data_IF_530175916722
#
_entry.id   IF_530175916722
#
_cell.length_a   1.000
_cell.length_b   1.000
_cell.length_c   1.000
_cell.angle_alpha   90.00
_cell.angle_beta   90.00
_cell.angle_gamma   90.00
#
_symmetry.space_group_name_H-M   'P 1'
#
loop_
_entity.id
_entity.type
_entity.pdbx_description
1 polymer ?
#
# COMPACT_ATOMS: atom_id res chain seq x y z
N UNK A 1 -49.15 -23.59 -16.09
CA UNK A 1 -48.13 -23.58 -17.45
C UNK A 1 -47.29 -23.03 -16.45
N UNK A 2 -46.18 -23.24 -15.79
CA UNK A 2 -45.48 -22.14 -14.89
C UNK A 2 -43.84 -22.80 -15.49
N UNK A 3 -43.18 -21.52 -15.72
CA UNK A 3 -42.08 -21.86 -16.48
C UNK A 3 -40.93 -21.50 -15.00
N UNK A 4 -40.32 -21.84 -14.22
CA UNK A 4 -39.35 -21.69 -13.23
C UNK A 4 -38.28 -21.71 -13.96
N UNK A 5 -37.68 -20.62 -14.39
CA UNK A 5 -36.34 -20.02 -14.66
C UNK A 5 -35.21 -20.14 -13.63
N UNK A 6 -34.66 -21.55 -13.35
CA UNK A 6 -33.31 -21.61 -11.83
C UNK A 6 -32.41 -20.60 -12.68
N UNK A 7 -32.39 -19.92 -11.69
CA UNK A 7 -30.52 -19.56 -12.03
C UNK A 7 -29.39 -20.12 -11.05
N UNK A 8 -29.29 -21.03 -11.40
CA UNK A 8 -27.72 -21.43 -10.85
C UNK A 8 -26.99 -20.82 -10.85
N UNK A 9 -26.46 -20.04 -9.74
CA UNK A 9 -25.26 -19.31 -9.38
C UNK A 9 -23.89 -20.03 -8.77
N UNK A 10 -23.33 -20.56 -10.41
CA UNK A 10 -22.30 -21.24 -9.84
C UNK A 10 -21.57 -20.34 -9.18
N UNK A 11 -21.01 -20.66 -7.65
CA UNK A 11 -20.05 -19.96 -7.13
C UNK A 11 -19.28 -20.69 -7.31
N UNK A 12 -17.56 -20.26 -8.53
CA UNK A 12 -16.41 -20.45 -8.32
C UNK A 12 -16.07 -20.29 -7.27
N UNK A 13 -15.20 -21.13 -6.70
CA UNK A 13 -14.49 -20.76 -5.47
C UNK A 13 -13.14 -20.45 -6.10
N UNK A 14 -13.15 -19.49 -6.24
CA UNK A 14 -11.74 -19.04 -5.98
C UNK A 14 -10.77 -19.38 -5.28
N UNK A 15 -9.73 -19.54 -5.05
CA UNK A 15 -8.82 -20.07 -3.96
C UNK A 15 -8.39 -18.19 -3.86
N UNK A 16 -8.55 -17.73 -2.61
CA UNK A 16 -8.10 -16.35 -2.16
C UNK A 16 -6.39 -16.95 -1.75
N UNK A 17 -5.54 -16.36 -2.71
CA UNK A 17 -4.73 -16.54 -2.37
C UNK A 17 -4.16 -15.57 -1.48
N UNK A 18 -4.23 -15.46 -0.40
CA UNK A 18 -3.25 -14.35 0.78
C UNK A 18 -2.25 -13.73 0.31
N UNK A 19 -1.66 -13.10 -0.24
CA UNK A 19 -0.66 -12.74 -0.28
C UNK A 19 0.07 -11.94 1.03
N UNK A 20 1.16 -12.47 1.02
CA UNK A 20 2.08 -11.52 2.33
C UNK A 20 2.79 -10.68 1.25
N UNK A 21 2.62 -9.48 1.50
CA UNK A 21 3.88 -8.34 1.23
C UNK A 21 4.43 -8.58 2.08
N UNK A 22 5.41 -8.45 0.79
CA UNK A 22 7.14 -8.19 1.41
C UNK A 22 7.72 -6.77 0.92
N UNK A 23 7.94 -6.17 1.71
CA UNK A 23 8.05 -4.47 1.48
C UNK A 23 9.75 -4.08 2.43
N UNK A 24 10.33 -3.19 2.03
CA UNK A 24 11.03 -2.16 3.00
C UNK A 24 10.63 -0.68 2.24
N UNK A 25 10.76 0.34 3.41
CA UNK A 25 10.82 1.59 3.08
C UNK A 25 11.98 2.52 3.08
N UNK A 26 12.03 3.28 2.44
CA UNK A 26 13.53 4.10 2.84
C UNK A 26 12.87 6.02 2.65
N UNK A 27 13.20 6.51 3.35
CA UNK A 27 13.33 7.90 3.23
C UNK A 27 14.08 8.27 2.12
N UNK A 28 13.77 9.58 1.46
CA UNK A 28 14.56 10.15 0.49
C UNK A 28 15.25 11.21 0.72
N UNK A 29 16.01 12.18 0.60
CA UNK A 29 16.09 13.56 0.72
C UNK A 29 16.42 14.28 -0.60
N UNK A 30 16.72 13.36 -2.01
CA UNK A 30 16.78 13.77 -2.93
C UNK A 30 16.11 12.87 -3.85
N UNK A 31 14.77 12.82 -4.63
CA UNK A 31 13.99 12.25 -5.38
C UNK A 31 14.83 11.98 -6.65
N UNK A 32 15.00 13.58 -7.01
CA UNK A 32 15.49 13.15 -8.74
C UNK A 32 16.93 12.22 -8.20
N UNK A 33 17.64 12.17 -7.71
CA UNK A 33 19.08 10.84 -7.62
C UNK A 33 18.34 9.54 -7.16
N UNK A 34 17.70 9.44 -6.59
CA UNK A 34 16.46 7.89 -6.65
C UNK A 34 16.11 7.78 -7.63
N UNK A 35 15.68 8.27 -8.47
CA UNK A 35 14.67 7.64 -9.86
C UNK A 35 16.22 7.46 -10.74
N UNK A 36 17.61 8.59 -10.96
CA UNK A 36 18.17 7.80 -11.86
C UNK A 36 18.98 6.60 -11.46
N UNK A 37 18.93 6.58 -10.01
CA UNK A 37 19.65 5.20 -9.43
C UNK A 37 18.55 3.82 -9.45
N UNK A 38 17.31 3.58 -9.41
CA UNK A 38 16.34 2.90 -10.32
C UNK A 38 16.37 2.85 -11.13
N UNK A 39 16.28 3.77 -12.35
CA UNK A 39 17.03 3.50 -13.55
C UNK A 39 18.04 3.13 -13.72
N UNK A 40 19.29 3.26 -13.01
CA UNK A 40 20.87 2.73 -13.05
C UNK A 40 20.85 1.04 -12.98
N UNK A 41 19.54 0.88 -11.77
CA UNK A 41 19.02 -1.02 -11.47
C UNK A 41 18.44 -1.26 -12.36
N UNK A 42 18.23 -0.91 -13.93
CA UNK A 42 17.08 -1.56 -14.49
C UNK A 42 15.93 -1.42 -13.96
N UNK A 43 15.22 -0.39 -13.30
CA UNK A 43 13.66 0.24 -13.16
C UNK A 43 13.41 0.52 -14.14
N UNK A 44 12.40 0.43 -14.77
CA UNK A 44 11.65 1.25 -16.16
C UNK A 44 10.23 2.47 -14.77
N UNK A 45 10.01 3.29 -15.36
CA UNK A 45 9.12 4.05 -14.85
C UNK A 45 7.97 3.47 -15.83
N UNK A 46 6.70 3.17 -15.14
CA UNK A 46 5.40 3.12 -15.92
C UNK A 46 4.16 3.88 -15.22
N UNK A 47 4.07 4.42 -14.75
CA UNK A 47 3.19 5.40 -14.61
C UNK A 47 3.21 6.38 -12.91
N UNK A 48 2.62 7.31 -13.22
CA UNK A 48 2.56 8.26 -11.85
C UNK A 48 1.21 8.51 -11.49
N UNK A 49 0.28 7.97 -10.31
CA UNK A 49 -1.25 7.76 -9.37
C UNK A 49 -0.74 9.12 -8.48
N UNK A 50 -1.97 9.96 -7.93
CA UNK A 50 -2.57 10.37 -7.00
C UNK A 50 -3.20 9.44 -5.88
N UNK A 51 -2.60 9.18 -4.95
CA UNK A 51 -3.54 8.31 -3.84
C UNK A 51 -3.89 8.57 -2.33
N UNK A 52 -5.21 8.66 -1.77
CA UNK A 52 -6.04 9.04 -1.31
C UNK A 52 -6.40 8.09 -0.48
N UNK A 53 -5.64 8.32 0.88
CA UNK A 53 -5.74 7.03 2.07
C UNK A 53 -7.04 7.76 2.97
N UNK A 54 -7.51 6.91 3.64
CA UNK A 54 -8.58 6.59 4.79
C UNK A 54 -8.43 5.94 5.22
N UNK A 55 -7.95 5.91 6.83
CA UNK A 55 -7.68 4.51 7.39
C UNK A 55 -8.75 4.94 8.82
N UNK A 56 -8.93 3.52 8.98
CA UNK A 56 -10.44 3.46 10.11
C UNK A 56 -9.70 2.55 11.09
N UNK A 57 -10.50 2.94 12.01
CA UNK A 57 -10.18 1.86 13.50
C UNK A 57 -11.27 0.94 13.87
N UNK A 58 -11.45 -0.22 14.44
CA UNK A 58 -12.70 -0.97 14.61
C UNK A 58 -12.95 -0.29 15.95
N UNK A 59 -15.02 -0.59 15.93
CA UNK A 59 -15.08 -0.08 16.95
C UNK A 59 -15.04 -0.79 18.50
N UNK A 60 -14.66 -2.04 18.57
CA UNK A 60 -14.38 -2.81 19.69
C UNK A 60 -13.26 -3.51 19.48
N UNK A 61 -12.10 -2.94 18.98
CA UNK A 61 -10.54 -3.58 18.95
C UNK A 61 -9.82 -2.37 18.67
N UNK A 62 -8.40 -2.02 18.96
CA UNK A 62 -8.23 -0.84 18.56
C UNK A 62 -6.88 -1.63 17.42
N UNK A 63 -7.04 -1.20 16.04
CA UNK A 63 -6.34 -1.50 15.41
C UNK A 63 -4.36 -1.40 15.91
N UNK A 64 -4.43 -0.03 16.35
CA UNK A 64 -2.75 0.36 17.04
C UNK A 64 -2.52 -0.79 17.70
N UNK A 65 -3.10 -1.34 18.75
CA UNK A 65 -2.89 -2.18 19.97
C UNK A 65 -2.52 -3.36 19.23
N UNK A 66 -3.09 -3.99 18.25
CA UNK A 66 -3.19 -5.34 17.13
C UNK A 66 -1.93 -4.81 16.16
N UNK A 67 -1.38 -3.83 15.80
CA UNK A 67 -0.51 -3.68 14.53
C UNK A 67 -1.52 -3.85 13.18
N UNK A 68 -2.91 -3.68 13.43
CA UNK A 68 -3.74 -3.81 12.23
C UNK A 68 -3.76 -2.87 11.63
N UNK A 69 -4.37 -2.76 10.13
CA UNK A 69 -4.97 -1.12 9.70
C UNK A 69 -6.18 -1.70 8.94
N UNK A 70 -6.97 -0.57 8.55
CA UNK A 70 -7.95 -0.78 7.71
C UNK A 70 -8.06 0.24 6.77
N UNK A 71 -8.26 0.24 5.60
CA UNK A 71 -7.65 1.32 4.54
C UNK A 71 -8.89 1.42 3.24
N UNK A 72 -9.30 2.70 3.16
CA UNK A 72 -10.03 2.86 1.70
C UNK A 72 -9.15 3.63 0.82
N UNK A 73 -8.59 3.13 -0.32
CA UNK A 73 -7.78 4.06 -1.32
C UNK A 73 -8.63 4.71 -2.41
N UNK A 74 -8.27 6.22 -2.54
CA UNK A 74 -8.84 6.19 -3.87
C UNK A 74 -7.73 6.51 -4.99
N UNK A 75 -6.96 5.85 -5.90
CA UNK A 75 -6.23 5.89 -6.87
C UNK A 75 -6.61 6.82 -8.15
N UNK A 76 -6.15 7.83 -8.27
CA UNK A 76 -6.14 8.59 -9.16
C UNK A 76 -4.51 9.03 -10.70
N UNK A 77 -4.80 7.66 -11.98
CA UNK A 77 -3.61 7.61 -12.49
C UNK A 77 -4.16 8.54 -13.72
N UNK A 78 -3.67 9.53 -14.06
CA UNK A 78 -4.38 10.31 -15.44
C UNK A 78 -5.96 10.24 -15.13
N UNK A 79 -6.37 9.61 -16.37
CA UNK A 79 -7.84 9.61 -16.57
C UNK A 79 -8.22 8.12 -15.48
N UNK A 80 -7.83 7.54 -15.40
CA UNK A 80 -8.41 6.50 -14.55
C UNK A 80 -8.51 6.44 -13.07
N UNK A 81 -9.18 5.73 -12.77
CA UNK A 81 -9.60 6.09 -10.98
C UNK A 81 -9.41 4.61 -10.78
N UNK A 82 -9.18 4.24 -9.23
CA UNK A 82 -9.77 3.26 -8.75
C UNK A 82 -9.77 2.97 -7.32
N UNK A 83 -10.69 2.16 -6.63
CA UNK A 83 -10.73 2.34 -5.33
C UNK A 83 -10.42 0.80 -4.67
N UNK A 84 -9.64 0.94 -3.88
CA UNK A 84 -9.51 -0.37 -3.53
C UNK A 84 -9.72 -0.70 -1.34
N UNK A 85 -10.56 -1.48 -1.12
CA UNK A 85 -10.74 -1.64 -0.04
C UNK A 85 -9.67 -2.34 0.77
N UNK A 86 -8.55 -1.99 1.81
CA UNK A 86 -7.53 -3.07 1.93
C UNK A 86 -7.41 -3.27 3.72
N UNK A 87 -7.59 -4.62 3.73
CA UNK A 87 -7.07 -4.85 5.44
C UNK A 87 -5.91 -5.69 5.92
N UNK A 88 -5.04 -4.42 6.25
CA UNK A 88 -3.35 -5.29 6.67
C UNK A 88 -3.63 -5.74 7.97
N UNK A 89 -2.94 -7.10 8.31
CA UNK A 89 -2.90 -7.99 9.28
C UNK A 89 -1.49 -7.35 10.45
N UNK A 90 -1.52 -8.18 11.21
CA UNK A 90 0.04 -7.51 12.15
C UNK A 90 1.36 -8.08 11.27
N UNK A 91 2.50 -6.65 11.72
CA UNK A 91 3.52 -7.32 11.15
C UNK A 91 4.09 -8.45 11.26
N UNK A 92 4.49 -9.25 10.99
CA UNK A 92 5.78 -10.89 10.81
C UNK A 92 6.86 -10.74 11.95
N UNK A 93 7.16 -10.88 12.91
CA UNK A 93 8.86 -10.32 13.31
C UNK A 93 9.56 -11.77 12.59
N UNK A 94 10.48 -11.02 12.19
CA UNK A 94 12.15 -12.08 11.56
C UNK A 94 13.45 -10.91 11.12
N UNK A 95 12.52 -10.31 10.19
CA UNK A 95 13.62 -9.40 9.80
C UNK A 95 13.81 -7.79 9.57
N UNK A 96 15.01 -7.32 10.38
CA UNK A 96 15.02 -5.82 10.74
C UNK A 96 14.69 -5.48 9.25
N UNK A 97 13.82 -4.06 9.62
CA UNK A 97 13.20 -3.42 8.32
C UNK A 97 12.75 -3.77 7.31
N UNK A 98 12.41 -5.13 7.07
CA UNK A 98 11.35 -5.65 6.16
C UNK A 98 10.47 -6.41 6.65
N UNK A 99 9.28 -5.34 6.12
CA UNK A 99 7.92 -5.59 6.58
C UNK A 99 7.31 -6.85 5.49
N UNK A 100 6.94 -7.63 6.33
CA UNK A 100 6.12 -8.52 6.24
C UNK A 100 4.64 -9.05 6.97
N UNK A 101 3.45 -8.68 6.29
CA UNK A 101 2.10 -8.70 6.53
C UNK A 101 1.11 -9.25 5.44
N UNK A 102 0.27 -9.93 5.90
CA UNK A 102 -1.19 -10.39 5.50
C UNK A 102 -1.90 -9.13 4.39
N UNK A 103 -2.03 -9.28 3.32
CA UNK A 103 -2.79 -8.68 3.28
C UNK A 103 -4.64 -9.22 2.65
N UNK A 104 -5.64 -8.63 2.77
CA UNK A 104 -6.78 -8.72 1.95
C UNK A 104 -7.19 -7.23 1.17
N UNK A 105 -6.97 -7.16 -0.17
CA UNK A 105 -7.53 -6.44 -0.77
C UNK A 105 -8.95 -6.86 -2.15
N UNK A 106 -9.56 -5.65 -1.73
CA UNK A 106 -10.77 -5.80 -2.74
C UNK A 106 -10.92 -4.62 -3.34
N UNK A 107 -11.11 -4.82 -4.39
CA UNK A 107 -11.18 -3.80 -5.62
C UNK A 107 -13.09 -3.48 -5.80
N UNK A 108 -13.17 -2.15 -5.80
CA UNK A 108 -14.63 -1.44 -4.71
C UNK A 108 -14.87 -0.23 -6.52
N UNK A 109 -15.93 -0.24 -7.03
CA UNK A 109 -15.82 0.17 -8.15
C UNK A 109 -16.04 1.98 -7.54
N UNK A 110 -15.03 2.91 -8.24
CA UNK A 110 -14.72 3.98 -7.81
C UNK A 110 -16.05 5.06 -7.04
N UNK A 111 -17.26 4.63 -7.97
CA UNK A 111 -18.54 6.08 -7.78
C UNK A 111 -18.87 5.28 -5.90
N UNK A 112 -18.21 4.07 -5.74
CA UNK A 112 -19.23 3.43 -4.70
C UNK A 112 -18.06 4.01 -3.25
N UNK A 113 -17.21 5.18 -3.40
CA UNK A 113 -16.42 5.65 -2.28
C UNK A 113 -16.76 6.14 -1.54
N UNK A 114 -17.66 7.61 -1.35
CA UNK A 114 -18.74 7.94 -0.62
C UNK A 114 -19.91 7.25 0.32
N UNK A 115 -20.45 5.75 -0.34
CA UNK A 115 -21.25 4.31 0.19
C UNK A 115 -20.13 3.79 1.71
N UNK A 116 -19.36 3.31 1.06
CA UNK A 116 -18.40 2.83 1.33
C UNK A 116 -17.88 3.42 2.74
N UNK A 117 -17.82 4.78 2.53
CA UNK A 117 -17.43 5.36 3.70
C UNK A 117 -18.59 5.17 4.92
N UNK A 118 -19.92 5.95 4.16
CA UNK A 118 -21.17 5.65 4.66
C UNK A 118 -21.19 4.44 5.70
N UNK A 119 -21.08 3.24 4.95
CA UNK A 119 -20.95 1.84 5.49
C UNK A 119 -20.09 1.68 6.93
N UNK A 120 -18.94 2.05 6.76
CA UNK A 120 -17.78 2.09 7.91
C UNK A 120 -18.60 2.56 8.78
N UNK A 121 -18.96 4.03 8.73
CA UNK A 121 -18.93 4.66 9.77
C UNK A 121 -20.82 4.24 10.26
N UNK A 122 -21.26 4.06 9.78
CA UNK A 122 -22.67 3.22 10.38
C UNK A 122 -22.47 2.10 11.10
N UNK A 123 -21.29 1.20 10.79
CA UNK A 123 -21.07 0.14 11.36
C UNK A 123 -20.13 0.00 12.90
N UNK A 124 -20.30 1.92 12.72
CA UNK A 124 -19.36 2.34 14.12
C UNK A 124 -17.37 2.15 13.91
N UNK A 125 -17.23 1.96 12.45
CA UNK A 125 -15.91 2.33 12.31
C UNK A 125 -15.66 4.17 12.51
N UNK A 126 -14.15 4.06 12.90
CA UNK A 126 -13.94 5.53 13.69
C UNK A 126 -12.70 5.80 11.97
N UNK A 127 -12.87 7.00 11.85
CA UNK A 127 -11.88 7.62 10.56
C UNK A 127 -10.51 8.25 11.66
N UNK A 128 -9.53 7.27 11.30
CA UNK A 128 -8.30 7.55 12.30
C UNK A 128 -7.13 8.78 12.07
N UNK A 129 -7.01 9.15 10.24
CA UNK A 129 -6.16 9.55 9.49
C UNK A 129 -7.07 9.27 8.13
N UNK A 130 -6.57 10.88 7.34
CA UNK A 130 -6.82 10.92 5.88
C UNK A 130 -5.89 11.23 5.17
N UNK A 131 -4.65 10.93 4.46
CA UNK A 131 -3.82 12.11 3.68
C UNK A 131 -3.98 11.09 2.28
N UNK A 132 -2.80 12.72 1.83
CA UNK A 132 -2.79 11.82 -0.04
C UNK A 132 -0.85 11.90 0.45
N UNK A 133 -0.69 11.58 -1.12
CA UNK A 133 0.87 11.13 -1.76
C UNK A 133 0.46 11.52 -2.62
N UNK A 134 2.04 11.53 -3.76
CA UNK A 134 1.66 11.69 -5.17
C UNK A 134 2.95 10.24 -5.45
N UNK A 135 2.29 9.22 -6.30
CA UNK A 135 3.39 8.03 -6.22
C UNK A 135 3.78 7.79 -7.92
N UNK A 136 5.16 7.69 -7.99
CA UNK A 136 5.55 7.48 -9.45
C UNK A 136 6.14 5.76 -9.04
N UNK A 137 5.31 5.22 -10.11
CA UNK A 137 5.42 3.26 -10.16
C UNK A 137 6.75 3.12 -10.74
N UNK A 138 7.96 2.27 -10.48
CA UNK A 138 8.67 1.79 -10.92
C UNK A 138 8.56 -0.01 -11.30
N UNK A 139 9.17 -0.51 -12.44
CA UNK A 139 9.21 -2.22 -12.17
C UNK A 139 10.24 -2.31 -12.68
N UNK A 140 10.47 -3.46 -12.15
CA UNK A 140 12.27 -4.29 -12.23
C UNK A 140 12.21 -5.36 -12.24
N UNK A 141 13.18 -6.23 -12.04
CA UNK A 141 12.81 -7.70 -12.46
C UNK A 141 12.50 -8.61 -11.04
N UNK A 142 11.49 -9.06 -10.76
CA UNK A 142 10.67 -9.32 -9.23
C UNK A 142 10.15 -8.66 -8.41
N UNK A 143 11.12 -7.26 -8.92
CA UNK A 143 10.72 -6.15 -7.47
C UNK A 143 9.89 -4.80 -8.12
N UNK A 144 8.69 -4.48 -7.13
CA UNK A 144 8.45 -3.18 -7.99
C UNK A 144 9.26 -1.87 -6.40
N UNK A 145 9.35 -0.88 -7.17
CA UNK A 145 9.85 0.07 -6.60
C UNK A 145 8.25 1.18 -6.75
N UNK A 146 8.54 2.43 -5.70
CA UNK A 146 7.43 3.49 -5.75
C UNK A 146 8.20 4.41 -5.06
N UNK A 147 8.36 5.19 -5.21
CA UNK A 147 8.49 6.74 -4.92
C UNK A 147 7.78 7.79 -4.60
N UNK A 148 7.49 7.84 -3.30
CA UNK A 148 6.38 8.67 -3.24
C UNK A 148 6.53 9.74 -2.44
N UNK A 149 5.66 10.68 -3.11
CA UNK A 149 5.90 12.40 -1.94
C UNK A 149 4.82 12.15 -1.26
N UNK A 150 4.58 12.15 0.22
CA UNK A 150 4.06 12.44 1.25
C UNK A 150 3.53 13.66 1.44
N UNK A 151 2.25 14.19 1.30
CA UNK A 151 2.12 15.17 1.42
C UNK A 151 2.23 16.14 2.31
N UNK A 152 2.95 17.02 2.76
CA UNK A 152 3.14 17.69 3.63
C UNK A 152 4.27 17.34 4.81
N UNK A 153 5.14 16.18 4.56
CA UNK A 153 6.02 15.32 4.90
C UNK A 153 7.20 15.28 4.31
N UNK A 154 7.27 14.62 3.02
CA UNK A 154 8.26 14.88 2.65
C UNK A 154 8.96 12.96 1.43
N UNK A 155 9.84 12.71 1.19
CA UNK A 155 10.11 11.66 -0.14
C UNK A 155 10.53 10.45 0.79
N UNK A 156 9.49 9.49 0.16
CA UNK A 156 10.22 7.91 0.47
C UNK A 156 9.92 7.24 -0.80
N UNK A 157 11.01 6.24 -0.71
CA UNK A 157 11.05 4.85 -1.83
C UNK A 157 10.35 3.46 -0.75
N UNK A 158 9.71 3.26 -1.38
CA UNK A 158 9.43 1.83 -1.11
C UNK A 158 9.74 0.77 -2.63
N UNK A 159 10.39 -0.65 -1.83
CA UNK A 159 10.66 -1.65 -2.72
C UNK A 159 9.75 -2.94 -1.89
N UNK A 160 8.94 -3.38 -3.23
CA UNK A 160 8.24 -4.56 -2.83
C UNK A 160 8.42 -6.12 -3.68
N UNK A 161 8.81 -6.97 -2.71
CA UNK A 161 9.26 -8.20 -3.80
C UNK A 161 7.53 -8.59 -4.52
N UNK A 162 7.63 -8.66 -5.74
CA UNK A 162 6.63 -9.44 -6.61
C UNK A 162 6.45 -10.90 -6.47
N UNK A 163 7.49 -11.64 -6.74
CA UNK A 163 7.59 -13.01 -6.55
C UNK A 163 8.83 -13.71 -5.72
N UNK A 164 8.07 -14.63 -4.84
CA UNK A 164 9.11 -15.32 -4.26
C UNK A 164 10.58 -15.98 -4.08
N UNK A 165 10.42 -16.38 -5.70
CA UNK A 165 11.63 -16.87 -6.10
C UNK A 165 12.82 -15.74 -6.13
N UNK A 166 12.10 -14.72 -6.22
CA UNK A 166 13.08 -13.33 -6.20
C UNK A 166 13.70 -12.79 -4.69
N UNK A 167 13.35 -13.32 -3.51
CA UNK A 167 13.66 -13.29 -2.36
C UNK A 167 15.39 -12.78 -2.37
N UNK A 168 16.00 -13.48 -2.72
CA UNK A 168 17.88 -13.34 -3.10
C UNK A 168 18.15 -12.03 -3.66
N UNK A 169 17.62 -11.98 -5.12
CA UNK A 169 17.58 -10.91 -5.92
C UNK A 169 17.16 -9.65 -4.48
N UNK A 170 15.91 -9.60 -3.83
CA UNK A 170 15.66 -8.56 -3.16
C UNK A 170 16.36 -8.19 -1.94
N UNK A 171 16.83 -8.97 -1.19
CA UNK A 171 17.54 -8.90 -0.06
C UNK A 171 18.70 -7.94 -0.48
N UNK A 172 19.35 -8.87 -1.61
CA UNK A 172 20.70 -7.97 -1.93
C UNK A 172 20.83 -6.01 -2.68
N UNK A 173 19.58 -6.47 -3.17
CA UNK A 173 19.07 -5.02 -3.64
C UNK A 173 19.24 -3.97 -2.20
N UNK A 174 17.89 -4.45 -1.67
CA UNK A 174 18.07 -4.04 -0.27
C UNK A 174 19.92 -3.42 0.19
N UNK A 175 20.20 -4.15 0.52
CA UNK A 175 21.58 -4.28 1.00
C UNK A 175 22.29 -3.24 0.33
N UNK A 176 22.30 -3.75 -0.99
CA UNK A 176 22.75 -2.43 -1.69
C UNK A 176 22.53 -0.96 -1.55
N UNK A 177 21.20 -0.61 -1.41
CA UNK A 177 20.65 0.83 -1.62
C UNK A 177 21.44 1.12 0.15
N UNK A 178 20.96 0.41 1.20
CA UNK A 178 21.79 0.78 2.30
C UNK A 178 23.12 0.85 2.54
N UNK A 179 24.07 0.23 1.95
CA UNK A 179 25.16 -0.27 1.90
C UNK A 179 26.53 0.63 1.26
N UNK A 180 25.44 0.92 -0.30
CA UNK A 180 26.53 1.61 -1.05
C UNK A 180 26.09 2.80 -1.13
N UNK A 181 24.79 2.96 -1.20
CA UNK A 181 23.98 4.59 -1.75
C UNK A 181 23.62 5.28 0.09
N UNK A 182 23.47 4.63 0.87
CA UNK A 182 23.16 5.25 2.43
C UNK A 182 21.71 5.36 2.32
N UNK A 183 21.09 4.92 2.15
CA UNK A 183 20.02 5.00 2.75
C UNK A 183 19.11 4.87 3.81
N UNK A 184 18.31 5.24 4.37
CA UNK A 184 17.86 4.49 6.00
C UNK A 184 16.94 3.97 5.83
N UNK A 185 16.98 2.54 6.36
CA UNK A 185 15.11 2.36 6.37
C UNK A 185 14.28 2.25 7.61
N UNK A 186 13.14 2.87 7.13
CA UNK A 186 11.93 3.18 7.88
C UNK A 186 11.08 2.06 8.46
N UNK A 187 11.02 1.63 9.40
CA UNK A 187 9.86 0.88 10.15
C UNK A 187 8.78 1.10 10.01
N UNK A 188 8.48 2.65 10.23
CA UNK A 188 7.18 3.42 10.41
C UNK A 188 6.05 3.16 9.09
N UNK A 189 5.23 2.68 9.05
CA UNK A 189 3.93 2.85 8.36
C UNK A 189 3.62 4.55 7.79
N UNK A 190 3.28 4.71 6.52
CA UNK A 190 2.42 6.09 6.53
C UNK A 190 1.80 6.65 7.20
N UNK A 191 0.93 5.73 7.97
CA UNK A 191 -0.29 6.34 9.23
C UNK A 191 0.53 6.58 10.13
N UNK A 192 1.52 5.76 11.12
CA UNK A 192 2.21 6.26 11.78
C UNK A 192 3.24 7.13 11.74
N UNK A 193 3.95 7.28 10.80
CA UNK A 193 4.67 9.12 10.42
C UNK A 193 3.32 9.94 10.46
N UNK A 194 2.23 9.60 10.16
CA UNK A 194 1.16 10.71 10.03
C UNK A 194 0.46 11.37 11.38
N UNK A 195 0.32 10.32 12.00
CA UNK A 195 -0.15 10.03 13.74
C UNK A 195 0.72 10.85 14.34
N UNK A 196 2.25 10.77 14.02
CA UNK A 196 3.46 11.61 14.86
C UNK A 196 3.31 12.71 14.76
N UNK A 197 3.31 12.92 13.44
CA UNK A 197 4.17 14.49 12.48
C UNK A 197 2.58 15.70 13.12
N UNK A 198 1.36 15.01 12.82
CA UNK A 198 0.25 15.56 12.34
C UNK A 198 0.44 16.79 11.14
N UNK A 199 1.42 16.60 10.12
CA UNK A 199 1.67 17.48 9.05
C UNK A 199 1.03 17.07 7.78
N UNK A 200 0.62 16.14 7.70
CA UNK A 200 0.41 15.22 6.41
C UNK A 200 -0.92 15.78 5.92
N UNK A 201 -1.30 16.12 4.87
CA UNK A 201 -2.36 16.69 3.73
C UNK A 201 -3.27 15.98 3.09
N UNK A 202 -4.63 16.49 3.36
CA UNK A 202 -5.57 15.97 2.42
C UNK A 202 -5.52 16.75 1.34
N UNK A 203 -6.30 16.17 -0.03
CA UNK A 203 -6.20 17.06 -0.90
C UNK A 203 -7.66 18.01 -0.61
#
# INVERSE_FOLDING_TARGET
>A
MNLLVGFSIRFQRGCFKLHSEVEVKFKVDDPVHTEKLLESHGFSRVGECLEVDHYYNHPCRDFSETDEALRIRLRTCGSTKALALTYKGPRETGVQYIKVRREIELQVDPSEFEKLKSLFESLGFKLVSSFAKRRVLYEGTGVKATLDELLGVGYFLELELVSGDMKGVFKSLVGEFIEKHGFEPIDKTYLEICLEINTCRHL
#
